data_IF_453488801367
#
_entry.id   IF_453488801367
#
_cell.length_a   1.000
_cell.length_b   1.000
_cell.length_c   1.000
_cell.angle_alpha   90.00
_cell.angle_beta   90.00
_cell.angle_gamma   90.00
#
_symmetry.space_group_name_H-M   'P 1'
#
loop_
_entity.id
_entity.type
_entity.pdbx_description
1 polymer ?
#
# COMPACT_ATOMS: atom_id res chain seq x y z
N UNK A 1 -1.21 -50.02 -9.16
CA UNK A 1 -1.54 -49.44 -8.11
C UNK A 1 -1.79 -48.12 -8.83
N UNK A 2 -2.74 -47.67 -8.52
CA UNK A 2 -2.94 -46.23 -8.77
C UNK A 2 -2.44 -44.78 -7.40
N UNK A 3 -1.45 -43.77 -7.94
CA UNK A 3 -1.00 -42.83 -7.26
C UNK A 3 -1.81 -41.52 -7.62
N UNK A 4 -2.23 -40.70 -6.27
CA UNK A 4 -2.63 -39.59 -6.51
C UNK A 4 -1.62 -38.84 -5.96
N UNK A 5 -1.03 -37.46 -6.89
CA UNK A 5 -0.30 -36.54 -6.02
C UNK A 5 -0.90 -35.24 -6.04
N UNK A 6 -1.10 -34.70 -5.13
CA UNK A 6 -1.88 -33.33 -4.83
C UNK A 6 -0.76 -32.41 -3.99
N UNK A 7 -0.21 -31.12 -4.79
CA UNK A 7 0.27 -29.97 -3.93
C UNK A 7 -0.80 -29.40 -3.02
N UNK A 8 -0.15 -28.50 -1.67
CA UNK A 8 -0.75 -27.94 -0.75
C UNK A 8 0.16 -26.84 -0.90
N UNK A 9 -0.53 -25.67 -0.55
CA UNK A 9 0.00 -24.24 0.10
C UNK A 9 -1.38 -23.76 0.50
N UNK A 10 -1.01 -23.13 1.96
CA UNK A 10 -2.12 -22.48 2.37
C UNK A 10 -1.38 -21.58 4.21
N UNK A 11 -1.04 -20.54 3.54
CA UNK A 11 -0.04 -19.47 4.01
C UNK A 11 -0.41 -17.94 3.11
N UNK A 12 -0.16 -16.97 4.20
CA UNK A 12 0.17 -15.73 3.77
C UNK A 12 -1.07 -15.62 2.89
N UNK A 13 -2.31 -15.65 3.13
CA UNK A 13 -3.23 -15.52 1.88
C UNK A 13 -3.19 -13.92 1.61
N UNK A 14 -3.03 -13.10 2.32
CA UNK A 14 -2.99 -11.86 1.46
C UNK A 14 -1.55 -11.55 0.60
N UNK A 15 -0.64 -12.33 0.74
CA UNK A 15 0.87 -12.28 -0.53
C UNK A 15 0.18 -11.82 -2.03
N UNK A 16 0.50 -10.59 -2.35
CA UNK A 16 0.25 -10.02 -3.75
C UNK A 16 -1.35 -9.63 -3.96
N UNK A 17 -1.98 -9.78 -2.78
CA UNK A 17 -3.15 -9.46 -2.41
C UNK A 17 -3.73 -7.87 -2.09
N UNK A 18 -4.47 -7.41 -3.24
CA UNK A 18 -4.69 -5.58 -2.79
C UNK A 18 -5.92 -5.25 -3.45
N UNK A 19 -6.07 -4.09 -3.01
CA UNK A 19 -7.19 -3.48 -3.53
C UNK A 19 -7.32 -3.25 -5.06
N UNK A 20 -6.44 -3.04 -5.63
CA UNK A 20 -5.68 -2.87 -7.13
C UNK A 20 -6.82 -4.59 -7.83
N UNK A 21 -6.55 -6.08 -7.30
CA UNK A 21 -7.27 -6.92 -7.64
C UNK A 21 -8.51 -6.75 -7.69
N UNK A 22 -8.97 -5.98 -7.01
CA UNK A 22 -10.96 -5.64 -6.68
C UNK A 22 -10.97 -4.84 -7.87
N UNK A 23 -10.35 -3.88 -8.21
CA UNK A 23 -10.58 -3.03 -9.71
C UNK A 23 -10.67 -4.09 -10.54
N UNK A 24 -9.53 -4.72 -10.66
CA UNK A 24 -9.57 -5.86 -12.33
C UNK A 24 -10.52 -6.76 -11.79
N UNK A 25 -11.10 -7.56 -10.77
CA UNK A 25 -11.98 -8.14 -10.51
C UNK A 25 -13.40 -7.83 -10.91
N UNK A 26 -13.57 -6.07 -10.48
CA UNK A 26 -14.93 -5.55 -10.69
C UNK A 26 -14.92 -5.23 -12.38
N UNK A 27 -13.79 -4.72 -12.79
CA UNK A 27 -13.85 -4.43 -14.57
C UNK A 27 -14.35 -6.04 -15.45
N UNK A 28 -13.53 -6.92 -14.66
CA UNK A 28 -14.19 -8.30 -15.45
C UNK A 28 -15.15 -8.27 -15.59
N UNK A 29 -16.28 -8.30 -14.34
CA UNK A 29 -17.85 -8.42 -14.06
C UNK A 29 -18.39 -7.25 -15.20
N UNK A 30 -17.69 -6.06 -15.33
CA UNK A 30 -18.28 -5.13 -15.47
C UNK A 30 -18.34 -5.37 -17.40
N UNK A 31 -17.14 -6.44 -18.05
CA UNK A 31 -16.85 -6.63 -18.98
C UNK A 31 -16.27 -5.39 -19.98
N UNK A 32 -15.60 -4.56 -18.75
CA UNK A 32 -14.52 -3.56 -19.44
C UNK A 32 -13.08 -3.75 -19.64
N UNK A 33 -12.74 -4.75 -18.40
CA UNK A 33 -11.38 -5.71 -18.88
C UNK A 33 -11.13 -6.95 -18.36
N UNK A 34 -11.48 -7.89 -19.78
CA UNK A 34 -11.76 -9.14 -20.11
C UNK A 34 -10.45 -10.46 -19.50
N UNK A 35 -10.51 -10.93 -18.55
CA UNK A 35 -9.66 -11.79 -18.21
C UNK A 35 -9.33 -12.25 -19.52
N UNK A 36 -7.65 -12.60 -19.89
CA UNK A 36 -7.16 -12.98 -20.66
C UNK A 36 -6.48 -14.22 -20.67
N UNK A 37 -6.53 -15.29 -19.43
CA UNK A 37 -5.98 -16.36 -18.80
C UNK A 37 -6.87 -17.19 -17.71
N UNK A 38 -7.27 -18.63 -17.98
CA UNK A 38 -8.16 -19.57 -16.89
C UNK A 38 -7.45 -19.15 -15.60
N UNK A 39 -6.24 -18.82 -15.24
CA UNK A 39 -5.61 -18.47 -14.10
C UNK A 39 -6.27 -17.50 -13.61
N UNK A 40 -6.69 -16.22 -14.16
CA UNK A 40 -7.31 -15.67 -13.89
C UNK A 40 -9.01 -15.77 -13.19
N UNK A 41 -9.47 -16.38 -13.68
CA UNK A 41 -10.58 -16.90 -13.62
C UNK A 41 -10.45 -16.96 -12.19
N UNK A 42 -9.61 -18.67 -12.14
CA UNK A 42 -9.42 -19.39 -10.72
C UNK A 42 -8.60 -18.24 -9.92
N UNK A 43 -8.27 -17.68 -9.96
CA UNK A 43 -8.00 -16.71 -8.84
C UNK A 43 -8.80 -15.34 -8.71
N UNK A 44 -9.63 -15.20 -9.52
CA UNK A 44 -10.60 -14.04 -9.18
C UNK A 44 -12.01 -14.59 -8.13
N UNK A 45 -11.90 -16.55 -8.71
CA UNK A 45 -12.72 -17.60 -7.89
C UNK A 45 -12.53 -17.48 -6.43
N UNK A 46 -12.67 -16.50 -5.87
CA UNK A 46 -12.58 -15.94 -4.04
C UNK A 46 -13.22 -17.43 -3.59
N UNK A 47 -14.43 -16.95 -3.10
CA UNK A 47 -15.38 -17.79 -2.43
C UNK A 47 -15.64 -19.70 -2.88
N UNK A 48 -14.73 -20.11 -4.06
CA UNK A 48 -14.63 -21.18 -4.34
C UNK A 48 -16.01 -21.47 -5.27
N UNK A 49 -16.90 -20.88 -5.75
CA UNK A 49 -17.93 -21.38 -6.07
C UNK A 49 -18.29 -21.77 -7.94
N UNK A 50 -17.13 -21.25 -8.25
CA UNK A 50 -16.75 -21.79 -9.61
C UNK A 50 -17.43 -20.24 -10.55
N UNK A 51 -17.79 -19.07 -10.03
CA UNK A 51 -18.34 -18.03 -11.19
C UNK A 51 -17.26 -16.92 -10.40
N UNK A 52 -17.27 -15.86 -11.26
CA UNK A 52 -16.57 -14.30 -10.99
C UNK A 52 -18.26 -13.65 -10.62
N UNK A 53 -18.06 -13.69 -9.48
CA UNK A 53 -19.31 -12.73 -9.17
C UNK A 53 -19.18 -11.37 -7.86
N UNK A 54 -19.88 -10.58 -7.99
CA UNK A 54 -19.70 -9.81 -6.98
C UNK A 54 -19.77 -10.29 -5.00
N UNK A 55 -19.91 -11.48 -5.10
CA UNK A 55 -19.44 -12.04 -4.17
C UNK A 55 -18.30 -12.54 -3.70
N UNK A 56 -17.14 -12.69 -4.96
CA UNK A 56 -15.88 -12.74 -4.74
C UNK A 56 -15.00 -11.57 -4.07
N UNK A 57 -15.77 -10.22 -4.75
CA UNK A 57 -15.00 -8.71 -4.30
C UNK A 57 -15.21 -8.52 -3.04
N UNK A 58 -16.50 -9.50 -1.90
CA UNK A 58 -17.20 -9.08 -0.42
C UNK A 58 -16.00 -9.77 -0.06
N UNK A 59 -15.58 -10.84 -0.12
CA UNK A 59 -14.58 -12.17 0.71
C UNK A 59 -13.13 -11.71 0.42
N UNK A 60 -12.75 -10.86 -0.83
CA UNK A 60 -11.71 -10.62 -0.61
C UNK A 60 -11.34 -9.06 -0.01
N UNK A 61 -12.13 -8.31 -0.22
CA UNK A 61 -12.06 -6.97 0.56
C UNK A 61 -11.93 -7.29 2.12
N UNK A 62 -12.59 -8.01 2.77
CA UNK A 62 -12.48 -8.70 3.98
C UNK A 62 -11.25 -9.01 4.22
N UNK A 63 -10.72 -9.94 3.16
CA UNK A 63 -9.39 -10.29 3.69
C UNK A 63 -8.28 -9.18 3.67
N UNK A 64 -8.51 -8.65 2.41
CA UNK A 64 -7.56 -7.03 2.42
C UNK A 64 -7.65 -6.28 3.80
N UNK A 65 -9.01 -5.83 3.94
CA UNK A 65 -8.88 -5.07 5.28
C UNK A 65 -8.86 -5.82 6.62
N UNK A 66 -8.41 -7.03 6.53
CA UNK A 66 -7.98 -7.96 7.58
C UNK A 66 -9.24 -8.07 8.59
N UNK A 67 -9.87 -8.63 7.89
CA UNK A 67 -11.14 -8.99 8.62
C UNK A 67 -11.11 -10.44 8.51
N UNK A 68 -10.83 -11.28 7.44
CA UNK A 68 -10.18 -12.36 7.70
C UNK A 68 -8.77 -12.42 7.36
N UNK A 69 -8.20 -13.38 8.27
CA UNK A 69 -6.58 -13.89 7.82
C UNK A 69 -6.67 -14.96 7.22
N UNK A 70 -7.79 -15.77 6.97
CA UNK A 70 -6.83 -17.00 5.70
C UNK A 70 -9.03 -16.70 5.01
N UNK A 71 -9.30 -17.07 3.73
CA UNK A 71 -9.96 -17.29 3.55
C UNK A 71 -11.58 -18.46 3.47
N UNK A 72 -12.33 -17.94 3.83
CA UNK A 72 -13.62 -19.11 4.51
C UNK A 72 -13.83 -20.37 3.97
N UNK A 73 -13.80 -20.03 2.67
CA UNK A 73 -14.19 -21.50 1.83
C UNK A 73 -12.95 -21.50 0.33
N UNK A 74 -11.55 -21.22 0.41
CA UNK A 74 -11.06 -21.12 -0.10
C UNK A 74 -9.59 -21.45 0.18
N UNK A 75 -8.16 -21.88 -0.70
CA UNK A 75 -7.16 -22.34 0.49
C UNK A 75 -6.09 -20.76 -0.30
N UNK A 76 -5.39 -20.29 0.29
CA UNK A 76 -4.55 -19.54 -0.37
C UNK A 76 -3.94 -19.82 -1.57
N UNK A 77 -3.59 -20.78 -1.94
CA UNK A 77 -3.19 -21.57 -3.76
C UNK A 77 -4.05 -22.45 -4.22
N UNK A 78 -4.19 -22.63 -5.31
CA UNK A 78 -4.83 -23.45 -6.13
C UNK A 78 -3.74 -23.85 -6.59
N UNK A 79 -3.82 -25.34 -6.85
CA UNK A 79 -2.41 -26.00 -7.95
C UNK A 79 -3.07 -26.58 -9.49
N UNK A 80 -2.92 -26.72 -10.21
CA UNK A 80 -3.45 -27.09 -11.37
C UNK A 80 -2.02 -27.94 -11.69
N UNK A 81 -2.73 -29.05 -12.96
CA UNK A 81 -1.59 -30.23 -13.72
C UNK A 81 -0.79 -28.66 -14.68
N UNK A 82 -0.09 -29.04 -14.59
CA UNK A 82 0.80 -27.88 -15.69
C UNK A 82 0.52 -28.38 -16.95
N UNK A 83 0.46 -29.56 -17.33
CA UNK A 83 -0.29 -30.61 -18.60
C UNK A 83 -2.15 -30.37 -19.28
N UNK A 84 -2.09 -29.54 -17.76
CA UNK A 84 -4.02 -29.13 -18.34
C UNK A 84 -4.11 -28.38 -19.93
N UNK A 85 -4.48 -28.80 -20.66
CA UNK A 85 -5.26 -28.12 -21.52
C UNK A 85 -6.58 -27.51 -21.01
N UNK A 86 -6.69 -26.02 -21.62
CA UNK A 86 -7.86 -25.48 -20.63
C UNK A 86 -8.10 -24.50 -21.88
N UNK A 87 -9.36 -25.61 -22.99
CA UNK A 87 -10.05 -25.32 -24.33
C UNK A 87 -10.76 -23.85 -23.87
N UNK A 88 -11.50 -23.70 -23.04
CA UNK A 88 -12.19 -22.30 -22.81
C UNK A 88 -11.71 -21.65 -21.40
N UNK A 89 -11.18 -20.23 -21.77
CA UNK A 89 -10.49 -19.70 -20.89
C UNK A 89 -11.51 -19.26 -19.99
N UNK A 90 -12.62 -18.92 -20.36
CA UNK A 90 -13.80 -18.06 -19.52
C UNK A 90 -14.55 -19.14 -18.90
N UNK A 91 -14.09 -20.24 -18.63
CA UNK A 91 -15.20 -21.52 -18.28
C UNK A 91 -14.01 -22.78 -17.51
N UNK A 92 -12.90 -22.44 -16.68
CA UNK A 92 -11.52 -23.22 -16.58
C UNK A 92 -12.30 -24.16 -15.34
N UNK A 93 -13.52 -24.31 -15.18
CA UNK A 93 -13.95 -25.25 -13.83
C UNK A 93 -14.14 -26.99 -14.50
N UNK A 94 -14.18 -27.59 -13.31
CA UNK A 94 -13.68 -29.19 -13.40
C UNK A 94 -12.37 -29.48 -13.34
N UNK A 95 -11.47 -28.55 -13.62
CA UNK A 95 -9.83 -28.43 -14.03
C UNK A 95 -9.36 -29.12 -12.05
N UNK A 96 -8.56 -30.45 -12.58
CA UNK A 96 -8.05 -31.35 -11.77
C UNK A 96 -6.95 -30.88 -11.24
N UNK A 97 -6.55 -30.72 -9.52
CA UNK A 97 -5.84 -30.00 -8.25
C UNK A 97 -4.76 -31.07 -8.38
N UNK A 98 -4.81 -32.29 -9.05
CA UNK A 98 -3.71 -33.71 -8.98
C UNK A 98 -3.56 -33.88 -10.32
N UNK A 99 -2.83 -34.69 -10.14
CA UNK A 99 -2.00 -35.75 -10.78
C UNK A 99 -2.14 -37.47 -10.57
N UNK A 100 -3.11 -37.58 -11.36
CA UNK A 100 -3.18 -39.34 -11.25
C UNK A 100 -2.09 -40.26 -11.82
N UNK A 101 -1.64 -41.15 -11.49
CA UNK A 101 -0.45 -42.04 -12.00
C UNK A 101 -1.01 -43.27 -11.46
N UNK A 102 -1.24 -44.04 -12.82
CA UNK A 102 -1.52 -45.56 -13.18
C UNK A 102 -0.01 -46.38 -13.37
N UNK A 103 0.18 -47.22 -12.92
CA UNK A 103 1.58 -48.19 -12.53
C UNK A 103 2.06 -47.69 -13.20
N UNK A 104 3.11 -46.81 -11.79
CA UNK A 104 4.34 -46.45 -11.16
C UNK A 104 5.24 -47.43 -11.67
N UNK A 105 5.77 -47.57 -12.83
CA UNK A 105 7.05 -48.55 -13.60
C UNK A 105 8.34 -47.99 -13.65
N UNK A 106 8.28 -46.49 -14.39
CA UNK A 106 9.81 -45.89 -14.01
C UNK A 106 9.58 -44.65 -13.41
N UNK A 107 10.99 -43.73 -13.32
CA UNK A 107 10.86 -42.58 -12.48
C UNK A 107 9.94 -41.38 -13.71
N UNK A 108 9.46 -40.61 -12.65
CA UNK A 108 8.32 -39.66 -13.70
C UNK A 108 8.78 -38.16 -12.81
N UNK A 109 9.74 -37.21 -13.64
CA UNK A 109 9.87 -36.25 -12.77
C UNK A 109 9.59 -34.91 -13.85
N UNK A 110 8.63 -35.30 -14.66
CA UNK A 110 7.78 -33.70 -15.27
C UNK A 110 6.35 -34.07 -14.85
N UNK A 111 5.83 -34.70 -13.22
CA UNK A 111 4.74 -34.31 -12.61
C UNK A 111 4.71 -32.71 -12.32
N UNK A 112 4.42 -31.73 -12.99
CA UNK A 112 5.03 -30.22 -12.94
C UNK A 112 3.29 -29.73 -12.05
N UNK A 113 3.40 -28.66 -11.68
CA UNK A 113 2.34 -28.03 -10.97
C UNK A 113 2.37 -26.71 -11.50
N UNK A 114 0.78 -25.73 -11.83
CA UNK A 114 0.83 -24.12 -11.84
C UNK A 114 0.11 -23.95 -10.61
N UNK A 115 1.01 -22.96 -9.75
CA UNK A 115 0.57 -22.42 -8.85
C UNK A 115 -0.72 -21.18 -9.39
N UNK A 116 -1.68 -20.69 -8.74
CA UNK A 116 -2.79 -19.85 -8.64
C UNK A 116 -2.87 -19.20 -6.99
N UNK A 117 -2.47 -18.29 -7.21
CA UNK A 117 -2.64 -17.49 -5.87
C UNK A 117 -3.90 -16.91 -5.73
N UNK A 118 -4.87 -17.56 -4.78
CA UNK A 118 -6.19 -16.92 -5.01
C UNK A 118 -5.98 -15.34 -4.30
N UNK A 119 -7.53 -14.81 -5.32
CA UNK A 119 -6.96 -13.19 -4.88
C UNK A 119 -6.60 -12.29 -5.82
N UNK A 120 -5.18 -12.72 -6.63
CA UNK A 120 -4.23 -12.10 -7.28
C UNK A 120 -4.07 -12.07 -8.50
N UNK A 121 -4.46 -11.26 -9.17
CA UNK A 121 -5.03 -11.31 -10.58
C UNK A 121 -4.08 -10.78 -11.21
N UNK A 122 -3.18 -9.70 -10.79
CA UNK A 122 -1.63 -8.89 -11.15
C UNK A 122 -0.82 -10.11 -11.20
N UNK A 123 -0.74 -10.65 -10.61
CA UNK A 123 0.23 -12.11 -10.34
C UNK A 123 1.77 -10.83 -9.30
N UNK A 124 0.76 -10.41 -8.68
CA UNK A 124 2.57 -9.66 -7.75
C UNK A 124 2.47 -10.76 -6.45
N UNK A 125 2.05 -11.68 -6.05
CA UNK A 125 2.48 -12.82 -5.18
C UNK A 125 4.14 -13.13 -5.19
N UNK A 126 4.52 -12.47 -4.08
CA UNK A 126 6.25 -12.80 -3.72
C UNK A 126 6.47 -13.76 -3.82
N UNK A 127 7.32 -15.28 -4.03
CA UNK A 127 6.98 -16.69 -4.02
C UNK A 127 8.67 -16.77 -3.80
N UNK A 128 9.86 -15.76 -4.23
CA UNK A 128 10.89 -16.47 -3.57
C UNK A 128 11.79 -14.87 -2.99
N UNK A 129 12.78 -15.01 -2.04
CA UNK A 129 13.27 -13.92 -1.51
C UNK A 129 14.12 -13.62 -2.24
N UNK A 130 14.10 -13.29 -3.76
CA UNK A 130 14.74 -12.62 -4.41
C UNK A 130 14.00 -12.10 -6.08
N UNK A 131 12.45 -12.19 -5.37
CA UNK A 131 11.87 -12.12 -5.86
C UNK A 131 10.73 -10.56 -5.42
N UNK A 132 11.72 -9.56 -4.59
CA UNK A 132 11.07 -9.02 -4.15
C UNK A 132 11.14 -7.61 -5.31
N UNK A 133 10.30 -7.61 -6.21
CA UNK A 133 10.03 -6.59 -7.22
C UNK A 133 10.11 -5.45 -6.82
N UNK A 134 11.27 -4.45 -7.25
CA UNK A 134 11.62 -2.93 -6.66
C UNK A 134 10.26 -2.24 -7.30
N UNK A 135 9.63 -1.76 -6.50
CA UNK A 135 8.55 -0.99 -6.66
C UNK A 135 8.59 0.24 -6.78
N UNK A 136 8.66 1.04 -8.22
CA UNK A 136 9.33 2.28 -8.41
C UNK A 136 7.98 3.13 -8.57
N UNK A 137 7.51 3.62 -7.24
CA UNK A 137 6.48 4.29 -7.03
C UNK A 137 6.84 5.81 -6.80
N UNK A 138 6.61 6.38 -8.37
CA UNK A 138 7.89 7.46 -8.68
C UNK A 138 6.41 8.62 -8.16
N UNK A 139 4.96 8.41 -7.73
CA UNK A 139 4.40 9.53 -7.85
C UNK A 139 3.54 9.18 -6.61
N UNK A 140 2.84 10.29 -6.04
CA UNK A 140 2.35 10.26 -4.58
C UNK A 140 1.36 11.36 -4.54
N UNK A 141 -0.27 10.10 -4.12
CA UNK A 141 -1.03 10.60 -4.15
C UNK A 141 -1.29 11.09 -2.35
N UNK A 142 -1.77 12.37 -2.01
CA UNK A 142 -1.93 12.90 -0.46
C UNK A 142 -3.33 13.38 -0.47
N UNK A 143 -3.50 12.69 0.09
CA UNK A 143 -5.15 13.08 1.47
C UNK A 143 -4.67 13.94 2.12
N UNK A 144 -5.69 15.04 2.44
CA UNK A 144 -5.46 16.04 3.43
C UNK A 144 -6.71 16.32 3.71
N UNK A 145 -6.90 16.45 5.10
CA UNK A 145 -8.38 17.13 6.50
C UNK A 145 -7.17 18.56 6.77
N UNK A 146 -8.10 19.30 7.63
CA UNK A 146 -7.97 20.22 8.28
C UNK A 146 -7.81 19.79 9.42
N UNK A 147 -6.98 20.25 9.91
CA UNK A 147 -6.20 20.25 11.88
C UNK A 147 -7.44 20.75 12.43
N UNK A 148 -8.20 20.49 13.52
CA UNK A 148 -8.99 20.61 13.99
C UNK A 148 -8.76 20.57 15.47
N UNK A 149 -9.02 21.37 16.74
CA UNK A 149 -8.87 21.29 18.08
C UNK A 149 -10.56 20.84 18.20
N UNK A 150 -10.25 20.16 19.27
CA UNK A 150 -11.90 19.32 19.62
C UNK A 150 -12.35 18.97 20.80
N UNK A 151 -13.24 19.18 21.83
CA UNK A 151 -13.09 19.19 22.94
C UNK A 151 -14.20 17.89 23.34
N UNK A 152 -14.00 17.57 24.72
CA UNK A 152 -14.52 16.43 25.35
C UNK A 152 -16.45 16.06 25.04
N UNK A 153 -16.85 15.07 24.54
CA UNK A 153 -18.18 15.03 24.33
C UNK A 153 -18.50 16.08 22.49
N UNK A 154 -17.73 16.76 22.03
CA UNK A 154 -18.02 16.71 20.68
C UNK A 154 -18.08 15.71 19.45
N UNK A 155 -18.69 15.71 18.16
CA UNK A 155 -18.84 15.26 17.27
C UNK A 155 -17.76 15.79 16.55
N UNK A 156 -16.81 15.39 15.98
CA UNK A 156 -15.71 15.67 15.24
C UNK A 156 -15.87 15.19 13.64
N UNK A 157 -15.67 15.85 12.61
CA UNK A 157 -15.91 15.15 11.39
C UNK A 157 -14.33 15.89 10.64
N UNK A 158 -13.60 14.44 10.38
CA UNK A 158 -12.45 14.69 9.44
C UNK A 158 -12.96 14.46 8.10
N UNK A 159 -13.52 15.52 7.50
CA UNK A 159 -13.33 15.73 5.97
C UNK A 159 -11.53 15.27 5.48
N UNK A 160 -11.44 14.14 4.38
CA UNK A 160 -10.95 14.02 3.24
C UNK A 160 -10.76 14.82 2.07
N UNK A 161 -9.73 15.38 1.56
CA UNK A 161 -9.76 16.36 0.57
C UNK A 161 -8.36 15.55 -0.22
N UNK A 162 -7.87 15.83 -1.55
CA UNK A 162 -6.73 16.13 -1.80
C UNK A 162 -6.64 16.66 -3.15
N UNK A 163 -5.40 17.38 -3.41
CA UNK A 163 -4.72 18.36 -4.28
C UNK A 163 -4.51 17.09 -5.87
N UNK A 164 -4.37 15.99 -5.65
CA UNK A 164 -4.11 15.76 -7.14
C UNK A 164 -5.26 14.53 -7.42
N UNK A 165 -6.31 14.40 -6.98
CA UNK A 165 -6.88 13.20 -7.29
C UNK A 165 -7.18 12.93 -9.27
N UNK A 166 -6.60 12.04 -9.58
CA UNK A 166 -6.80 12.48 -10.81
C UNK A 166 -6.78 11.01 -11.72
N UNK A 167 -7.58 10.20 -12.11
CA UNK A 167 -8.09 8.98 -12.45
C UNK A 167 -7.62 8.11 -11.78
N UNK A 168 -8.11 8.04 -10.50
CA UNK A 168 -7.94 6.84 -9.46
C UNK A 168 -9.13 6.31 -9.54
N UNK A 169 -8.41 4.80 -9.87
CA UNK A 169 -9.28 3.66 -9.44
C UNK A 169 -9.39 2.53 -8.22
N UNK A 170 -8.52 3.40 -7.18
CA UNK A 170 -8.32 2.58 -5.93
C UNK A 170 -7.65 3.10 -4.78
N UNK A 171 -8.00 2.55 -3.64
CA UNK A 171 -6.67 3.24 -2.78
C UNK A 171 -7.16 2.42 -1.70
N UNK A 172 -5.49 1.98 -0.56
CA UNK A 172 -6.06 1.36 0.73
C UNK A 172 -5.11 1.86 1.48
N UNK A 173 -5.25 1.50 3.06
CA UNK A 173 -4.51 1.97 4.09
C UNK A 173 -4.84 2.27 4.59
N UNK A 174 -4.17 2.18 6.03
CA UNK A 174 -4.48 2.06 7.68
C UNK A 174 -4.31 3.65 8.11
N UNK A 175 -5.16 3.70 8.95
CA UNK A 175 -4.85 4.92 10.11
C UNK A 175 -5.26 4.33 11.49
N UNK A 176 -4.30 5.18 11.74
CA UNK A 176 -4.12 4.71 14.05
C UNK A 176 -4.71 6.10 14.65
N UNK A 177 -5.62 6.16 15.34
CA UNK A 177 -5.86 6.65 16.32
C UNK A 177 -6.13 6.83 17.50
N UNK A 178 -5.78 7.46 18.64
CA UNK A 178 -5.82 7.88 19.81
C UNK A 178 -7.21 7.39 20.71
N UNK A 179 -7.32 6.44 21.18
CA UNK A 179 -8.84 5.82 21.90
C UNK A 179 -9.17 6.71 22.97
N UNK A 180 -8.14 7.13 23.56
CA UNK A 180 -8.51 7.82 25.43
C UNK A 180 -8.60 9.05 24.51
N UNK A 181 -8.68 9.55 23.43
CA UNK A 181 -9.02 10.92 22.92
C UNK A 181 -10.43 10.67 21.63
N UNK A 182 -10.86 10.07 21.41
CA UNK A 182 -12.03 9.79 20.21
C UNK A 182 -12.28 8.54 20.08
N UNK A 183 -13.63 7.91 19.90
CA UNK A 183 -14.37 6.87 19.12
C UNK A 183 -14.90 6.95 18.58
N UNK A 184 -14.49 5.60 16.96
CA UNK A 184 -15.16 6.32 16.10
C UNK A 184 -16.43 5.82 15.59
N UNK A 185 -17.18 6.60 14.62
CA UNK A 185 -18.45 6.25 14.35
C UNK A 185 -18.85 6.20 13.47
N UNK A 186 -18.16 6.16 12.56
CA UNK A 186 -18.24 5.94 10.81
C UNK A 186 -17.50 6.56 9.65
N UNK A 187 -18.18 5.98 8.45
CA UNK A 187 -17.29 6.36 7.06
C UNK A 187 -18.81 6.89 6.39
N UNK A 188 -18.81 8.28 5.82
CA UNK A 188 -19.49 8.62 4.86
C UNK A 188 -19.01 9.23 3.56
N UNK A 189 -19.75 9.14 2.61
CA UNK A 189 -19.76 9.19 1.13
C UNK A 189 -19.47 10.96 1.00
N UNK A 190 -18.43 11.15 0.28
CA UNK A 190 -18.18 12.64 -0.51
C UNK A 190 -18.78 12.25 -1.67
N UNK A 191 -17.60 12.84 -2.39
CA UNK A 191 -16.94 12.82 -4.10
C UNK A 191 -16.53 11.28 -4.42
N UNK A 192 -16.13 10.58 -3.67
CA UNK A 192 -16.22 8.65 -4.21
C UNK A 192 -17.31 8.16 -2.55
N UNK A 193 -17.27 7.34 -3.48
CA UNK A 193 -18.37 6.09 -2.86
C UNK A 193 -17.46 5.52 -1.35
N UNK A 194 -17.87 6.02 -0.55
CA UNK A 194 -17.17 5.36 1.22
C UNK A 194 -18.44 5.00 2.16
N UNK A 195 -18.38 4.18 2.58
CA UNK A 195 -19.19 3.90 3.65
C UNK A 195 -18.76 2.41 4.47
N UNK A 196 -19.13 2.16 5.88
CA UNK A 196 -18.71 1.24 6.88
C UNK A 196 -18.17 -0.20 6.32
N UNK A 197 -18.29 -0.31 5.30
CA UNK A 197 -18.12 -2.00 4.04
C UNK A 197 -17.15 -1.28 3.54
N UNK A 198 -16.52 -0.40 3.49
CA UNK A 198 -15.03 0.00 3.25
C UNK A 198 -13.93 0.15 4.23
N UNK A 199 -14.18 -0.28 5.72
CA UNK A 199 -13.51 0.16 6.80
C UNK A 199 -13.38 -1.01 7.38
N UNK A 200 -12.32 -1.72 8.17
CA UNK A 200 -12.25 -3.23 9.35
C UNK A 200 -12.85 -2.34 10.46
N UNK A 201 -14.27 -1.76 10.99
CA UNK A 201 -14.77 -1.23 11.69
C UNK A 201 -14.46 -1.75 13.35
N UNK A 202 -13.91 -3.10 12.97
CA UNK A 202 -13.63 -4.30 14.17
C UNK A 202 -12.33 -3.57 15.22
N UNK A 203 -11.51 -2.98 14.25
CA UNK A 203 -10.22 -2.76 14.76
C UNK A 203 -10.20 -1.25 15.41
N UNK A 204 -11.25 -0.59 15.31
CA UNK A 204 -11.44 0.66 15.60
C UNK A 204 -11.19 0.97 17.94
N UNK A 205 -12.02 -0.90 18.18
CA UNK A 205 -11.59 -0.84 19.70
C UNK A 205 -9.89 -1.25 19.82
N UNK A 206 -9.10 -1.24 19.14
CA UNK A 206 -7.75 -1.04 18.92
C UNK A 206 -6.59 0.41 18.54
N UNK A 207 -7.72 1.05 18.45
CA UNK A 207 -7.07 2.54 17.82
C UNK A 207 -6.61 2.29 16.14
N UNK A 208 -7.44 1.51 15.15
CA UNK A 208 -6.61 1.37 13.99
C UNK A 208 -8.31 1.16 13.04
N UNK A 209 -7.89 1.65 12.03
CA UNK A 209 -8.71 1.70 10.76
C UNK A 209 -8.18 1.48 9.87
N UNK A 210 -8.89 0.44 8.83
CA UNK A 210 -8.04 -0.25 7.82
C UNK A 210 -9.13 0.12 6.96
N UNK A 211 -8.71 0.75 5.59
CA UNK A 211 -9.64 1.32 4.17
C UNK A 211 -9.26 0.59 3.25
N UNK A 212 -10.22 0.34 2.40
CA UNK A 212 -10.00 -0.63 1.03
C UNK A 212 -11.49 0.19 0.05
N UNK A 213 -10.64 0.99 -0.79
CA UNK A 213 -12.00 1.66 -1.54
C UNK A 213 -11.22 1.21 -3.26
N UNK A 214 -12.39 1.16 -4.23
CA UNK A 214 -12.39 1.18 -5.22
C UNK A 214 -13.39 1.76 -6.44
N UNK A 215 -12.86 1.67 -7.70
CA UNK A 215 -14.01 2.14 -8.40
C UNK A 215 -13.35 1.58 -9.86
N UNK A 216 -14.53 1.21 -10.81
CA UNK A 216 -13.83 0.63 -12.11
C UNK A 216 -13.29 1.55 -13.55
N UNK A 217 -14.26 3.01 -13.54
CA UNK A 217 -13.97 3.96 -14.27
C UNK A 217 -12.58 4.90 -14.17
N UNK A 218 -12.55 4.81 -13.24
CA UNK A 218 -11.39 5.79 -12.58
C UNK A 218 -11.70 7.22 -12.16
N UNK A 219 -11.60 8.10 -11.32
CA UNK A 219 -12.60 9.03 -10.93
C UNK A 219 -11.45 10.49 -11.04
N UNK A 220 -11.92 11.51 -11.44
CA UNK A 220 -11.27 12.92 -10.87
C UNK A 220 -11.66 13.42 -10.55
N UNK A 221 -11.49 13.95 -9.13
CA UNK A 221 -12.11 15.11 -8.76
C UNK A 221 -10.95 16.28 -8.31
N UNK A 222 -12.00 17.52 -8.06
CA UNK A 222 -11.53 18.94 -8.00
C UNK A 222 -11.33 18.78 -6.58
N UNK A 223 -9.44 19.69 -6.04
CA UNK A 223 -9.05 19.81 -5.43
C UNK A 223 -9.58 19.78 -3.73
N UNK A 224 -11.05 21.26 -3.81
CA UNK A 224 -11.47 21.36 -3.19
C UNK A 224 -12.69 20.78 -2.83
N UNK A 225 -13.06 19.74 -3.25
CA UNK A 225 -14.11 18.53 -2.76
C UNK A 225 -13.54 17.39 -1.79
N UNK A 226 -14.87 17.39 -1.19
CA UNK A 226 -14.74 16.38 0.00
C UNK A 226 -14.78 15.29 -0.54
N UNK A 227 -13.58 14.34 -0.64
CA UNK A 227 -13.31 12.79 -1.09
C UNK A 227 -14.76 11.82 -0.24
N UNK A 228 -14.61 12.41 0.87
CA UNK A 228 -15.03 11.31 1.66
C UNK A 228 -14.74 12.11 3.51
N UNK A 229 -15.57 11.79 4.18
CA UNK A 229 -15.80 11.94 5.84
C UNK A 229 -15.22 10.85 6.65
N UNK A 230 -14.91 10.80 7.50
CA UNK A 230 -14.64 9.97 9.23
C UNK A 230 -15.03 10.45 10.10
N UNK A 231 -15.90 9.95 10.97
CA UNK A 231 -16.99 10.50 11.98
C UNK A 231 -16.34 10.10 13.38
N UNK A 232 -16.15 10.97 13.76
CA UNK A 232 -15.68 10.23 15.83
C UNK A 232 -16.37 11.10 16.42
N UNK A 233 -16.63 10.58 17.37
CA UNK A 233 -17.19 11.11 18.95
C UNK A 233 -15.94 11.27 19.64
N UNK A 234 -15.50 13.04 20.13
CA UNK A 234 -14.38 13.01 21.16
C UNK A 234 -14.77 12.89 22.13
N UNK A 235 -13.47 12.10 23.10
CA UNK A 235 -13.80 11.88 24.49
C UNK A 235 -12.52 12.42 25.59
N UNK A 236 -11.97 12.89 24.79
CA UNK A 236 -10.84 14.03 25.55
C UNK A 236 -10.87 15.21 24.66
N UNK A 237 -10.13 16.78 25.36
CA UNK A 237 -9.64 17.98 24.60
C UNK A 237 -8.32 17.22 23.99
N UNK A 238 -8.56 17.33 22.35
CA UNK A 238 -7.11 17.42 21.61
C UNK A 238 -6.95 18.42 20.25
N UNK A 239 -6.62 17.19 19.38
CA UNK A 239 -6.17 17.98 18.05
C UNK A 239 -5.92 16.53 17.09
N UNK A 240 -6.57 17.29 15.81
CA UNK A 240 -6.47 16.08 14.79
C UNK A 240 -5.41 15.54 14.22
N UNK A 241 -4.19 16.11 14.31
CA UNK A 241 -2.94 15.97 13.73
C UNK A 241 -2.20 15.34 14.92
N UNK A 242 -2.52 15.50 16.26
CA UNK A 242 -2.25 14.84 17.62
C UNK A 242 -3.06 12.92 17.65
N UNK A 243 -4.10 12.94 17.31
CA UNK A 243 -4.76 11.85 17.55
C UNK A 243 -4.46 11.16 16.72
N UNK A 244 -4.32 11.41 15.24
CA UNK A 244 -4.57 10.57 13.95
C UNK A 244 -3.17 10.22 13.74
N UNK A 245 -3.15 9.23 12.92
CA UNK A 245 -1.80 8.80 12.65
C UNK A 245 -1.97 8.15 11.49
N UNK A 246 -1.46 8.04 10.42
CA UNK A 246 -1.56 7.25 8.69
C UNK A 246 -0.27 6.24 9.03
N UNK A 247 -0.70 5.03 8.49
CA UNK A 247 -0.10 3.49 8.58
C UNK A 247 -0.60 2.79 7.55
N UNK A 248 0.56 1.58 7.58
CA UNK A 248 0.55 0.43 7.17
C UNK A 248 0.44 -0.59 7.56
N UNK A 249 -0.14 -0.60 8.97
CA UNK A 249 -0.40 -1.65 10.08
C UNK A 249 -0.87 -2.75 9.56
N UNK A 250 -2.29 -2.84 8.79
CA UNK A 250 -2.92 -3.80 8.09
C UNK A 250 -2.85 -3.65 7.12
N UNK A 251 -3.64 -2.73 5.79
CA UNK A 251 -3.74 -2.78 4.57
C UNK A 251 -2.93 -1.82 4.24
N UNK A 252 -1.43 -1.93 3.63
CA UNK A 252 -0.14 -1.01 3.10
C UNK A 252 -0.82 0.17 2.17
N UNK A 253 -0.41 1.26 2.82
CA UNK A 253 -0.53 2.44 2.17
C UNK A 253 -0.40 3.01 0.55
N UNK A 254 -1.60 2.97 -0.18
CA UNK A 254 -0.84 2.93 -1.39
C UNK A 254 -2.00 3.27 -2.62
N UNK A 255 -2.45 4.00 -3.60
CA UNK A 255 -3.60 4.14 -4.85
C UNK A 255 -2.87 3.73 -5.96
N UNK A 256 -3.89 3.43 -7.21
CA UNK A 256 -4.28 2.75 -7.76
C UNK A 256 -4.81 3.74 -9.10
N UNK A 257 -4.10 4.37 -10.09
CA UNK A 257 -4.10 4.80 -11.50
C UNK A 257 -5.29 3.75 -11.96
N UNK A 258 -6.27 4.93 -12.75
CA UNK A 258 -6.99 3.51 -14.20
C UNK A 258 -6.16 2.72 -15.12
N UNK A 259 -4.60 3.39 -15.43
CA UNK A 259 -3.72 2.77 -16.23
C UNK A 259 -3.46 1.54 -15.28
N UNK A 260 -4.09 0.96 -13.96
CA UNK A 260 -3.62 0.06 -13.26
C UNK A 260 -1.96 0.27 -12.42
N UNK A 261 -1.41 1.61 -12.42
CA UNK A 261 -0.84 1.75 -11.83
C UNK A 261 -0.60 2.04 -10.45
N UNK A 262 0.60 1.53 -9.65
CA UNK A 262 0.17 1.97 -8.23
C UNK A 262 1.04 3.14 -7.86
N UNK A 263 0.59 4.22 -6.93
CA UNK A 263 1.47 4.90 -6.48
C UNK A 263 1.38 5.33 -4.78
N UNK A 264 2.16 6.01 -4.34
CA UNK A 264 2.07 6.29 -2.92
C UNK A 264 0.75 7.17 -2.56
N UNK A 265 0.47 7.03 -0.91
CA UNK A 265 -0.39 7.48 -0.71
C UNK A 265 -0.03 8.04 0.63
N UNK A 266 -0.13 9.52 0.88
CA UNK A 266 -0.01 9.18 2.28
C UNK A 266 -1.45 10.39 2.88
N UNK A 267 -1.39 11.30 3.72
CA UNK A 267 -2.10 12.40 4.89
C UNK A 267 -1.07 13.05 5.24
N UNK A 268 -1.95 13.89 5.53
CA UNK A 268 -1.33 15.76 5.57
C UNK A 268 -2.51 16.19 6.11
N UNK A 269 -2.10 17.14 7.64
CA UNK A 269 -3.36 17.94 8.46
C UNK A 269 -2.90 19.48 8.02
N UNK A 270 -3.96 20.08 6.80
CA UNK A 270 -3.72 22.20 7.02
C UNK A 270 -4.17 22.21 8.20
N UNK A 271 -3.55 23.01 8.61
CA UNK A 271 -3.49 24.64 9.84
C UNK A 271 -4.13 25.74 9.18
N UNK A 272 -5.07 26.14 9.32
CA UNK A 272 -5.69 27.62 9.09
C UNK A 272 -4.55 28.40 9.62
N UNK A 273 -3.78 28.13 10.58
CA UNK A 273 -2.94 29.00 11.10
C UNK A 273 -1.73 28.67 10.31
N UNK A 274 -1.27 28.96 9.75
CA UNK A 274 0.24 29.19 8.46
C UNK A 274 0.53 27.64 9.14
N UNK A 275 0.75 26.56 8.38
CA UNK A 275 1.53 25.88 7.86
C UNK A 275 3.16 25.97 8.77
N UNK A 276 2.73 25.08 9.83
CA UNK A 276 4.02 25.11 10.58
C UNK A 276 4.46 23.76 9.82
N UNK A 277 5.52 23.87 9.40
CA UNK A 277 6.41 22.92 8.48
C UNK A 277 6.95 21.72 9.59
N UNK A 278 6.61 20.41 9.27
CA UNK A 278 6.86 19.47 10.64
C UNK A 278 8.53 19.81 9.79
N UNK A 279 9.23 19.31 11.33
CA UNK A 279 10.97 19.08 10.76
C UNK A 279 10.66 17.74 10.56
N UNK A 280 11.45 17.45 9.05
CA UNK A 280 11.49 16.42 8.52
C UNK A 280 12.57 16.34 7.52
N UNK A 281 13.15 15.35 7.35
CA UNK A 281 14.32 14.67 6.67
C UNK A 281 13.97 13.63 5.50
N UNK A 282 13.73 14.31 3.89
CA UNK A 282 13.51 12.95 2.97
C UNK A 282 14.87 11.91 3.07
N UNK A 283 14.45 11.01 2.27
CA UNK A 283 15.12 9.94 1.44
C UNK A 283 16.01 10.47 0.58
N UNK A 284 17.19 10.35 0.76
CA UNK A 284 17.80 10.77 -0.80
C UNK A 284 17.37 10.31 -2.12
N UNK A 285 17.02 11.03 -2.95
CA UNK A 285 17.16 10.50 -4.46
C UNK A 285 18.14 11.04 -5.69
N UNK A 286 18.25 10.02 -6.18
CA UNK A 286 18.39 8.84 -5.87
C UNK A 286 18.80 7.59 -4.98
N UNK A 287 18.24 6.89 -4.61
CA UNK A 287 19.18 5.81 -3.62
C UNK A 287 18.66 4.07 -4.11
N UNK A 288 19.57 3.16 -4.54
CA UNK A 288 21.36 4.17 -4.41
C UNK A 288 21.20 4.72 -5.74
N UNK A 289 22.14 6.25 -5.58
CA UNK A 289 23.10 6.98 -6.23
C UNK A 289 24.30 6.21 -6.96
N UNK A 290 24.97 7.16 -8.13
CA UNK A 290 25.67 6.11 -9.00
C UNK A 290 26.65 7.33 -9.75
N UNK A 291 25.88 8.99 -9.45
CA UNK A 291 26.97 10.10 -9.60
C UNK A 291 26.51 11.28 -9.28
N UNK A 292 25.11 11.53 -8.76
CA UNK A 292 24.54 12.42 -7.86
C UNK A 292 23.16 11.88 -7.51
N UNK A 293 22.89 12.67 -6.36
CA UNK A 293 22.01 12.41 -5.46
C UNK A 293 21.42 13.69 -5.03
N UNK A 294 19.92 13.62 -4.26
CA UNK A 294 19.21 14.99 -3.78
C UNK A 294 18.71 14.37 -2.20
N UNK A 295 18.86 15.68 -1.92
CA UNK A 295 18.52 15.15 -0.31
C UNK A 295 17.55 16.47 0.11
N UNK A 296 16.43 16.17 0.23
CA UNK A 296 15.32 16.76 0.25
C UNK A 296 15.06 16.85 1.94
N UNK A 297 14.62 17.85 2.51
CA UNK A 297 14.08 17.77 3.78
C UNK A 297 12.71 19.29 4.45
N UNK A 298 12.00 19.00 5.32
CA UNK A 298 11.72 20.66 5.68
C UNK A 298 11.85 21.04 6.93
N UNK A 299 11.89 22.49 6.85
CA UNK A 299 12.32 23.36 8.08
C UNK A 299 11.14 23.63 9.21
N UNK A 300 10.55 24.13 10.62
CA UNK A 300 9.32 24.34 11.27
C UNK A 300 9.94 26.00 11.31
N UNK A 301 10.91 26.76 10.62
CA UNK A 301 10.76 28.05 10.83
C UNK A 301 12.52 28.22 9.86
N UNK A 302 12.36 29.35 9.33
CA UNK A 302 13.47 29.53 8.56
C UNK A 302 15.09 29.39 9.26
N UNK A 303 16.12 29.27 9.43
CA UNK A 303 17.29 29.14 10.22
C UNK A 303 18.48 28.48 9.40
N UNK A 304 19.27 28.28 10.07
CA UNK A 304 20.49 27.50 9.59
C UNK A 304 20.27 25.83 9.96
N UNK A 305 20.60 25.50 9.06
CA UNK A 305 20.50 23.93 9.18
C UNK A 305 21.73 23.56 8.32
N UNK A 306 22.32 22.20 9.33
CA UNK A 306 23.07 21.28 8.95
C UNK A 306 22.71 20.01 8.83
N UNK A 307 23.75 19.81 7.51
CA UNK A 307 23.41 18.67 6.91
C UNK A 307 24.89 17.29 7.08
N UNK A 308 25.09 16.49 7.77
CA UNK A 308 26.41 15.79 7.98
C UNK A 308 26.46 14.13 7.14
N UNK A 309 27.22 13.58 6.58
CA UNK A 309 27.43 12.81 6.19
C UNK A 309 28.53 11.59 6.70
N UNK A 310 28.22 10.70 7.33
CA UNK A 310 29.06 9.47 7.75
C UNK A 310 29.19 8.34 7.13
N UNK A 311 30.09 7.70 7.03
CA UNK A 311 30.39 6.38 7.05
C UNK A 311 29.87 5.41 8.02
N UNK A 312 29.94 4.40 7.62
CA UNK A 312 29.18 3.13 8.64
C UNK A 312 30.18 2.99 9.62
N UNK A 313 31.44 3.21 9.84
CA UNK A 313 32.42 3.85 11.32
C UNK A 313 31.82 4.92 12.24
N UNK A 314 31.19 5.87 11.14
CA UNK A 314 30.70 7.14 12.04
C UNK A 314 31.60 8.35 11.43
N UNK A 315 33.13 7.94 10.62
CA UNK A 315 33.87 9.29 10.23
C UNK A 315 33.01 10.11 9.45
N UNK A 316 32.83 11.26 9.59
CA UNK A 316 32.81 12.74 8.85
C UNK A 316 33.61 12.36 7.77
N UNK A 317 32.53 12.39 6.37
CA UNK A 317 32.84 12.38 5.32
C UNK A 317 32.27 13.96 4.28
N UNK A 318 31.14 14.69 4.70
CA UNK A 318 30.94 15.41 4.33
C UNK A 318 29.78 16.23 5.19
N UNK A 319 30.52 17.66 5.50
CA UNK A 319 29.72 19.08 6.19
C UNK A 319 28.73 20.09 5.30
N UNK A 320 27.84 20.16 5.43
CA UNK A 320 26.75 21.05 4.48
C UNK A 320 26.25 21.82 5.84
N UNK A 321 26.96 23.14 5.67
CA UNK A 321 25.78 24.28 6.82
C UNK A 321 25.90 25.59 5.85
N UNK A 322 24.19 25.89 6.02
CA UNK A 322 23.50 27.22 5.04
C UNK A 322 22.21 27.55 6.06
N UNK A 323 21.77 28.86 5.29
CA UNK A 323 20.66 28.63 6.03
C UNK A 323 19.66 28.75 5.29
N UNK A 324 18.30 28.20 5.16
CA UNK A 324 17.16 27.81 4.70
C UNK A 324 16.03 28.71 5.04
N UNK A 325 14.78 28.59 4.06
CA UNK A 325 13.50 28.88 4.39
C UNK A 325 12.80 28.40 5.05
N UNK A 326 11.95 28.76 5.78
CA UNK A 326 10.49 27.69 6.04
C UNK A 326 10.00 26.72 5.30
N UNK A 327 9.62 25.79 5.34
CA UNK A 327 9.26 24.77 4.37
C UNK A 327 10.45 23.88 3.75
N UNK A 328 10.40 23.26 2.45
CA UNK A 328 10.98 22.36 1.67
C UNK A 328 11.75 23.08 1.31
N UNK A 329 13.36 22.41 1.32
CA UNK A 329 14.66 22.71 0.81
C UNK A 329 15.22 21.56 0.69
N UNK A 330 16.11 21.82 -0.45
CA UNK A 330 16.71 20.49 -1.28
C UNK A 330 18.46 20.89 -0.94
N UNK A 331 19.05 20.16 -0.96
CA UNK A 331 20.92 19.62 -1.20
C UNK A 331 21.16 18.66 -1.88
N UNK A 332 21.68 18.95 -3.17
CA UNK A 332 22.56 18.07 -4.06
C UNK A 332 23.69 17.66 -3.61
N UNK A 333 24.02 16.20 -4.03
CA UNK A 333 25.49 16.02 -3.16
C UNK A 333 25.96 15.12 -4.89
N UNK A 334 26.81 15.41 -5.09
CA UNK A 334 27.82 14.60 -6.08
C UNK A 334 28.61 13.60 -5.93
N UNK A 335 28.78 12.86 -5.90
CA UNK A 335 29.60 11.26 -5.33
C UNK A 335 31.36 11.73 -5.56
N UNK A 336 31.48 12.52 -6.34
CA UNK A 336 33.02 12.72 -6.17
C UNK A 336 33.30 14.02 -5.07
N UNK A 337 32.20 14.36 -4.33
CA UNK A 337 32.65 15.30 -3.39
C UNK A 337 32.38 14.29 -2.15
N UNK A 338 32.16 12.73 -1.90
CA UNK A 338 32.10 11.83 -1.04
C UNK A 338 33.20 10.59 -1.67
N UNK A 339 34.01 11.28 -0.52
CA UNK A 339 35.05 10.16 -0.75
C UNK A 339 34.96 8.18 0.14
N UNK A 340 33.78 8.20 0.49
CA UNK A 340 33.07 6.33 0.75
C UNK A 340 32.56 5.91 -0.47
N UNK A 341 32.39 4.23 -0.50
CA UNK A 341 31.58 3.41 -1.46
C UNK A 341 30.55 2.55 -0.13
N UNK A 342 29.54 2.00 -0.99
CA UNK A 342 28.74 1.56 0.05
C UNK A 342 27.60 1.95 0.54
N UNK A 343 27.34 1.64 1.90
CA UNK A 343 26.56 2.27 2.99
C UNK A 343 27.20 3.27 3.54
N UNK A 344 25.96 4.53 3.89
CA UNK A 344 26.07 5.73 4.82
C UNK A 344 24.92 6.58 5.29
N UNK A 345 25.50 7.27 6.07
CA UNK A 345 24.38 7.91 6.96
C UNK A 345 24.35 9.28 6.64
N UNK A 346 23.42 10.47 6.46
CA UNK A 346 23.41 11.48 6.50
C UNK A 346 22.26 12.22 7.66
N UNK A 347 22.68 12.47 8.63
CA UNK A 347 22.26 13.59 9.71
C UNK A 347 21.66 15.03 9.00
N UNK A 348 20.67 15.51 9.55
CA UNK A 348 20.15 16.80 9.18
C UNK A 348 20.26 17.38 10.84
N UNK A 349 20.28 18.70 11.17
CA UNK A 349 20.23 18.69 12.79
C UNK A 349 19.76 20.59 12.25
N UNK A 350 19.01 21.30 13.02
CA UNK A 350 18.50 22.47 12.91
C UNK A 350 17.43 22.54 14.02
N UNK A 351 17.94 23.63 14.90
CA UNK A 351 17.76 24.33 16.44
C UNK A 351 17.38 23.57 17.02
N UNK A 352 18.10 22.82 17.57
CA UNK A 352 18.37 21.49 18.50
C UNK A 352 17.38 20.46 17.78
N UNK A 353 16.67 20.17 16.57
CA UNK A 353 16.33 19.03 15.87
C UNK A 353 17.53 18.24 14.97
N UNK A 354 17.22 16.92 15.56
CA UNK A 354 18.27 15.55 14.62
C UNK A 354 16.83 15.07 13.88
N UNK A 355 17.31 14.77 12.87
CA UNK A 355 17.06 13.24 11.77
C UNK A 355 18.01 12.24 10.90
N UNK A 356 17.70 11.65 10.82
CA UNK A 356 19.09 10.36 10.35
C UNK A 356 18.52 9.63 9.50
N UNK A 357 19.20 9.62 8.15
CA UNK A 357 18.65 8.61 7.29
C UNK A 357 19.95 7.83 6.82
N UNK A 358 19.78 6.67 5.63
CA UNK A 358 20.67 5.82 4.81
C UNK A 358 20.66 6.22 3.98
N UNK A 359 21.83 6.34 2.79
CA UNK A 359 21.98 6.31 1.55
C UNK A 359 23.24 5.06 1.13
N UNK A 360 22.78 4.76 -0.03
CA UNK A 360 23.86 3.79 -0.85
C UNK A 360 24.50 4.60 -1.90
N UNK A 361 25.90 4.36 -2.02
CA UNK A 361 26.71 4.64 -3.38
C UNK A 361 26.65 3.43 -3.97
N UNK A 362 26.58 3.47 -5.43
CA UNK A 362 27.35 2.55 -5.82
C UNK A 362 27.93 3.13 -7.13
N UNK A 363 29.46 2.33 -7.18
CA UNK A 363 29.98 2.59 -8.22
C UNK A 363 30.06 2.04 -9.26
N UNK A 364 30.34 2.67 -10.51
CA UNK A 364 30.41 1.45 -11.89
C UNK A 364 31.09 1.13 -11.99
#
# INVERSE_FOLDING_TARGET
VSYRITPEKDDDHLNGVSTLDLVMIQRHILQIDKFNSAYKYIAADVNKDNKVTAGDLVELRKLILGIYIELPNNKSWRFLDKAINISDIANPWGVNEYIGINNFTTSMMENNFTGVKVGDINGSAVTNFNGASTENRSKTLTFVAEDQSFQAGQNVKMDITADNFTNMSGAQWTINFDQTSMEFQGVSSGAIQMNNENVNVLQANNGKLAFSWNDFKGVTIDKDKVLFTIEFRATANNTLTNTVKFSSDITKAEAYTHDLSEINLGLTFRNDNTSDAVFALDQNNPNPFTATTSIGFTLPSAGEAKLTIYDITGKVLKTITNTYPKGRSEVNIASEEINAQGVMFYELESNGLKATKKMIYLNK
#
